data_IF_192932179943
#
_entry.id   IF_192932179943
#
_cell.length_a   1.000
_cell.length_b   1.000
_cell.length_c   1.000
_cell.angle_alpha   90.00
_cell.angle_beta   90.00
_cell.angle_gamma   90.00
#
_symmetry.space_group_name_H-M   'P 1'
#
loop_
_entity.id
_entity.type
_entity.pdbx_description
1 polymer ?
#
# COMPACT_ATOMS: atom_id res chain seq x y z
N UNK A 1 -7.92 4.47 9.29
CA UNK A 1 -6.10 4.59 9.51
C UNK A 1 -5.46 5.16 10.31
N UNK A 2 -5.07 4.62 11.56
CA UNK A 2 -3.93 5.31 12.44
C UNK A 2 -3.07 4.42 13.84
N UNK A 3 -2.49 3.88 13.41
CA UNK A 3 -0.99 4.75 13.32
C UNK A 3 0.14 4.21 12.75
N UNK A 4 1.49 5.22 12.24
CA UNK A 4 2.38 5.00 12.61
C UNK A 4 2.60 6.05 13.88
N UNK A 5 2.66 5.18 14.67
CA UNK A 5 2.87 5.75 16.43
C UNK A 5 4.77 6.52 16.12
N UNK A 6 4.01 7.68 16.85
CA UNK A 6 5.67 8.37 16.91
C UNK A 6 5.29 8.13 18.27
N UNK A 7 7.05 7.78 18.77
CA UNK A 7 7.80 7.77 19.83
C UNK A 7 7.47 8.94 20.94
N UNK A 8 6.88 8.84 22.07
CA UNK A 8 7.02 9.56 23.24
C UNK A 8 7.96 10.44 23.30
N UNK A 9 8.09 11.88 23.66
CA UNK A 9 9.19 12.45 24.00
C UNK A 9 9.14 11.96 25.40
N UNK A 10 8.04 11.76 26.20
CA UNK A 10 8.00 11.64 28.01
C UNK A 10 8.99 10.47 28.49
N UNK A 11 8.89 9.39 27.37
CA UNK A 11 9.73 7.93 27.28
C UNK A 11 10.93 8.00 26.92
N UNK A 12 11.49 9.32 26.51
CA UNK A 12 12.72 9.35 26.09
C UNK A 12 13.50 9.35 27.54
N UNK A 13 14.80 8.08 27.76
CA UNK A 13 15.02 8.38 29.11
C UNK A 13 16.17 9.84 28.80
N UNK A 14 16.71 10.41 27.98
CA UNK A 14 17.19 11.69 27.55
C UNK A 14 16.18 12.85 29.18
N UNK A 15 14.92 12.42 28.52
CA UNK A 15 14.25 13.86 28.55
C UNK A 15 13.56 12.90 30.06
N UNK A 16 13.40 11.75 30.41
CA UNK A 16 13.82 11.51 31.54
C UNK A 16 14.35 12.04 33.25
N UNK A 17 16.01 11.73 32.09
CA UNK A 17 16.77 12.11 33.34
C UNK A 17 16.81 13.79 33.68
N UNK A 18 16.47 14.40 32.37
CA UNK A 18 16.79 15.84 32.72
C UNK A 18 15.53 16.40 33.59
N UNK A 19 14.09 15.56 33.34
CA UNK A 19 13.03 16.06 34.19
C UNK A 19 13.34 15.60 36.07
N UNK A 20 13.49 14.41 36.10
CA UNK A 20 13.70 14.27 37.25
C UNK A 20 14.49 15.05 38.30
N UNK A 21 15.44 15.67 37.63
CA UNK A 21 15.79 16.99 38.81
C UNK A 21 17.31 16.10 39.30
N UNK A 22 18.27 17.40 40.23
CA UNK A 22 19.13 16.70 41.43
C UNK A 22 18.68 15.85 42.29
N UNK A 23 17.83 15.80 42.85
CA UNK A 23 17.05 15.53 44.71
C UNK A 23 16.98 14.21 43.91
N UNK A 24 16.03 13.80 43.02
CA UNK A 24 15.65 12.53 42.59
C UNK A 24 16.79 11.67 42.43
N UNK A 25 17.73 12.18 41.89
CA UNK A 25 19.38 11.33 41.30
C UNK A 25 19.50 11.32 42.96
N UNK A 26 19.99 11.99 43.96
CA UNK A 26 20.49 11.95 45.14
C UNK A 26 19.56 11.15 46.36
N UNK A 27 18.19 11.32 46.05
CA UNK A 27 17.14 10.34 47.46
C UNK A 27 17.24 8.91 46.54
N UNK A 28 17.85 8.33 45.56
CA UNK A 28 18.07 7.35 44.88
C UNK A 28 19.26 6.90 44.92
N UNK A 29 20.17 7.25 45.51
CA UNK A 29 21.66 7.30 45.54
C UNK A 29 22.17 6.00 46.05
N UNK A 30 22.43 5.19 45.03
CA UNK A 30 22.65 3.93 44.74
C UNK A 30 22.21 3.45 43.56
N UNK A 31 23.32 2.77 42.67
CA UNK A 31 23.56 2.38 41.14
C UNK A 31 21.95 1.62 40.28
N UNK A 32 20.90 1.89 40.85
CA UNK A 32 19.75 1.15 40.65
C UNK A 32 18.53 2.24 40.77
N UNK A 33 19.04 3.50 41.12
CA UNK A 33 17.98 4.19 41.31
C UNK A 33 16.62 3.98 40.28
N UNK A 34 15.10 4.37 41.27
CA UNK A 34 14.01 3.86 40.22
C UNK A 34 13.74 2.74 39.40
N UNK A 35 14.61 2.09 38.91
CA UNK A 35 14.36 1.27 37.44
C UNK A 35 13.91 1.89 36.41
N UNK A 36 13.19 2.85 36.54
CA UNK A 36 12.45 3.34 34.93
C UNK A 36 13.94 3.57 34.49
N UNK A 37 14.87 4.05 34.46
CA UNK A 37 15.68 4.57 33.39
C UNK A 37 16.29 3.56 32.71
N UNK A 38 16.53 2.09 33.61
CA UNK A 38 16.99 1.15 32.16
C UNK A 38 15.67 0.39 31.70
N UNK A 39 14.71 0.64 31.65
CA UNK A 39 13.35 0.35 31.30
C UNK A 39 13.15 1.23 30.58
N UNK A 40 13.26 2.34 30.53
CA UNK A 40 13.26 3.00 28.85
C UNK A 40 14.15 2.81 27.91
N UNK A 41 15.61 2.98 28.17
CA UNK A 41 16.23 2.34 27.60
C UNK A 41 16.18 1.38 26.88
N UNK A 42 15.97 0.24 27.12
CA UNK A 42 15.14 -1.11 26.81
C UNK A 42 14.41 -0.78 26.24
N UNK A 43 13.31 0.06 26.36
CA UNK A 43 11.76 0.37 25.74
C UNK A 43 12.55 1.02 24.13
N UNK A 44 13.01 2.17 24.49
CA UNK A 44 13.38 2.82 22.97
C UNK A 44 14.43 1.63 22.18
N UNK A 45 15.46 0.78 22.68
CA UNK A 45 16.15 0.00 21.93
C UNK A 45 15.15 -1.09 21.07
N UNK A 46 14.02 -1.89 21.77
CA UNK A 46 12.86 -2.48 21.06
C UNK A 46 11.58 -1.64 20.15
N UNK A 47 11.89 -0.61 20.93
CA UNK A 47 10.62 0.73 19.45
C UNK A 47 11.62 0.50 18.02
N UNK A 48 13.09 1.13 17.96
CA UNK A 48 13.99 1.40 17.30
C UNK A 48 14.16 -0.16 16.20
N UNK A 49 13.85 -1.23 16.90
CA UNK A 49 13.61 -2.46 15.86
C UNK A 49 12.65 -3.30 15.12
N UNK A 50 11.34 -1.85 15.43
CA UNK A 50 10.38 -2.46 14.21
C UNK A 50 10.25 -1.33 13.30
N UNK A 51 10.21 -1.85 12.10
CA UNK A 51 10.12 -1.18 10.74
C UNK A 51 8.60 -0.56 11.08
N UNK A 52 8.48 0.44 11.34
CA UNK A 52 7.06 1.17 11.22
C UNK A 52 6.53 2.13 9.72
N UNK A 53 7.71 1.73 9.10
CA UNK A 53 7.23 2.04 7.37
C UNK A 53 6.84 0.46 6.74
N UNK A 54 7.16 -0.58 6.84
CA UNK A 54 6.90 -1.61 6.46
C UNK A 54 5.31 -2.01 7.54
N UNK A 55 4.58 -1.49 8.20
CA UNK A 55 3.16 -1.91 8.42
C UNK A 55 2.39 -1.07 7.40
N UNK A 56 2.58 -0.13 6.48
CA UNK A 56 1.20 0.66 5.50
C UNK A 56 1.44 -0.33 4.51
N UNK A 57 0.85 -0.48 3.42
CA UNK A 57 0.19 -1.41 2.16
C UNK A 57 1.01 -0.74 1.51
N UNK A 58 1.51 0.14 1.03
CA UNK A 58 1.82 1.26 -0.10
C UNK A 58 3.30 1.09 -0.01
N UNK A 59 3.90 0.76 1.21
CA UNK A 59 5.23 0.90 2.11
C UNK A 59 5.97 -0.15 1.39
N UNK A 60 4.70 -1.54 1.53
CA UNK A 60 5.35 -3.19 1.43
C UNK A 60 5.26 -3.46 -0.06
N UNK A 61 4.36 -2.67 -0.82
CA UNK A 61 4.11 -2.89 -2.33
C UNK A 61 4.73 -1.56 -3.38
N UNK A 62 5.85 -0.82 -2.84
CA UNK A 62 6.62 -0.12 -3.53
C UNK A 62 6.77 -0.50 -5.02
N UNK A 63 6.40 0.18 -6.00
CA UNK A 63 6.32 -0.55 -7.04
C UNK A 63 5.39 -1.32 -7.86
N UNK A 64 4.94 -2.01 -6.98
CA UNK A 64 3.50 -2.42 -7.63
C UNK A 64 2.54 -1.65 -7.99
N UNK A 65 2.06 -0.87 -9.32
CA UNK A 65 0.96 0.14 -9.34
C UNK A 65 -0.15 -0.81 -8.74
N UNK A 66 -1.35 0.09 -8.10
CA UNK A 66 -2.56 -0.75 -7.79
C UNK A 66 -3.30 -1.31 -8.49
N UNK A 67 -3.13 -1.26 -9.79
CA UNK A 67 -4.01 -1.96 -11.06
C UNK A 67 -3.66 -3.40 -10.70
N UNK A 68 -2.18 -3.32 -10.69
CA UNK A 68 -1.74 -5.30 -10.62
C UNK A 68 -1.43 -5.95 -8.87
N UNK A 69 -1.83 -5.49 -8.14
CA UNK A 69 -2.82 -5.87 -6.69
C UNK A 69 -3.08 -6.67 -7.49
N UNK A 70 -3.07 -7.94 -6.68
CA UNK A 70 -4.05 -9.18 -6.29
C UNK A 70 -4.40 -9.63 -4.63
N UNK A 71 -4.45 -11.03 -5.05
CA UNK A 71 -5.04 -11.90 -3.48
C UNK A 71 -3.36 -11.78 -2.91
N UNK A 72 -2.46 -12.61 -3.88
CA UNK A 72 -1.21 -13.32 -3.57
C UNK A 72 -0.34 -11.82 -3.19
N UNK A 73 -0.61 -10.54 -3.45
CA UNK A 73 0.00 -8.91 -2.54
C UNK A 73 -0.71 -9.25 -1.49
N UNK A 74 -1.98 -9.42 -1.33
CA UNK A 74 -2.30 -9.15 0.50
C UNK A 74 -1.89 -10.55 1.16
N UNK A 75 -1.19 -11.48 0.97
CA UNK A 75 -0.74 -12.48 1.58
C UNK A 75 0.54 -11.98 1.75
N UNK A 76 1.17 -11.73 0.89
CA UNK A 76 2.58 -11.08 1.14
C UNK A 76 2.61 -9.61 1.91
N UNK A 77 1.80 -8.97 1.84
CA UNK A 77 1.93 -7.49 2.76
C UNK A 77 1.32 -8.48 4.31
N UNK A 78 0.00 -9.17 4.62
CA UNK A 78 -0.21 -9.95 5.62
C UNK A 78 1.33 -10.56 6.13
N UNK A 79 1.79 -11.07 5.70
CA UNK A 79 3.26 -11.72 6.16
C UNK A 79 3.73 -10.78 6.83
N UNK A 80 4.45 -9.94 5.94
CA UNK A 80 5.50 -8.68 6.32
C UNK A 80 4.63 -8.34 7.70
N UNK A 81 3.47 -7.77 7.62
CA UNK A 81 2.73 -6.74 8.56
C UNK A 81 3.22 -7.59 10.01
N UNK A 82 2.57 -9.03 10.04
CA UNK A 82 2.74 -9.91 11.26
C UNK A 82 3.87 -10.00 11.57
N UNK A 83 5.06 -9.96 10.87
CA UNK A 83 6.44 -10.36 11.05
C UNK A 83 6.84 -9.12 11.96
N UNK A 84 6.61 -7.56 11.77
CA UNK A 84 6.64 -6.63 12.08
C UNK A 84 5.86 -6.07 13.61
N UNK A 85 4.80 -6.76 13.50
CA UNK A 85 4.17 -6.86 14.91
C UNK A 85 4.44 -8.00 15.83
N UNK A 86 5.19 -8.74 15.69
CA UNK A 86 5.78 -9.90 16.69
C UNK A 86 6.51 -8.99 17.27
N UNK A 87 7.38 -8.21 16.52
CA UNK A 87 8.51 -7.76 17.06
C UNK A 87 7.82 -5.98 17.94
N UNK A 88 6.75 -5.83 17.91
CA UNK A 88 6.15 -5.10 18.75
C UNK A 88 5.23 -5.56 20.36
N UNK A 89 5.35 -6.73 19.79
CA UNK A 89 5.08 -6.80 21.23
C UNK A 89 5.70 -7.23 22.59
N UNK A 90 7.22 -7.63 21.91
CA UNK A 90 8.08 -6.42 23.12
C UNK A 90 8.36 -5.66 23.96
N UNK A 91 8.01 -4.41 22.79
CA UNK A 91 8.29 -3.43 23.54
C UNK A 91 6.78 -2.94 23.87
N UNK A 92 5.50 -3.61 23.41
CA UNK A 92 4.72 -3.47 24.81
C UNK A 92 4.77 -3.77 26.02
N UNK A 93 5.42 -5.02 25.99
CA UNK A 93 5.63 -5.61 27.36
C UNK A 93 6.48 -4.73 28.06
N UNK A 94 7.64 -4.05 27.73
CA UNK A 94 8.46 -3.20 28.36
C UNK A 94 7.50 -1.72 28.67
N UNK A 95 6.92 -1.20 27.74
CA UNK A 95 6.01 -0.29 27.88
C UNK A 95 4.97 0.12 29.21
N UNK A 96 4.60 -1.70 29.14
CA UNK A 96 3.94 -2.16 30.65
C UNK A 96 4.24 -1.86 31.40
N UNK A 97 6.03 -2.27 31.78
CA UNK A 97 6.48 -2.54 32.72
C UNK A 97 7.18 -0.97 33.44
N UNK A 98 6.91 -0.08 32.28
CA UNK A 98 7.77 1.23 32.40
C UNK A 98 6.64 2.07 33.25
N UNK A 99 5.12 1.56 32.65
CA UNK A 99 3.61 2.61 32.95
C UNK A 99 4.10 2.23 35.22
N UNK A 100 4.11 1.19 35.52
CA UNK A 100 3.86 0.25 36.46
C UNK A 100 5.03 0.76 37.15
N UNK A 101 6.48 0.97 36.68
CA UNK A 101 7.09 1.51 37.73
C UNK A 101 7.12 2.96 38.16
N UNK A 102 6.94 3.43 36.73
CA UNK A 102 6.65 5.10 36.82
C UNK A 102 5.59 5.07 37.94
N UNK A 103 4.55 4.64 37.93
CA UNK A 103 3.40 4.55 38.75
C UNK A 103 3.86 4.90 39.82
N UNK A 104 4.49 3.48 40.46
CA UNK A 104 4.76 3.46 42.11
C UNK A 104 5.76 4.50 42.82
N UNK A 105 7.09 4.56 41.56
CA UNK A 105 7.96 5.85 41.74
C UNK A 105 6.90 7.36 41.96
N UNK A 106 5.96 7.49 41.20
CA UNK A 106 4.86 8.84 41.44
C UNK A 106 4.71 8.60 42.81
N UNK A 107 3.85 7.37 42.83
CA UNK A 107 3.16 7.47 44.64
C UNK A 107 3.95 7.31 45.63
N UNK A 108 5.51 6.79 45.50
CA UNK A 108 6.07 7.21 47.20
C UNK A 108 6.81 8.68 47.03
N UNK A 109 6.84 9.07 45.69
CA UNK A 109 7.64 10.64 45.35
C UNK A 109 6.46 11.45 46.28
N UNK A 110 5.19 11.57 45.90
CA UNK A 110 3.68 11.91 46.20
C UNK A 110 3.99 12.01 47.98
N UNK A 111 4.11 11.01 48.49
CA UNK A 111 4.60 11.20 49.76
C UNK A 111 5.83 11.70 50.65
N UNK A 112 7.00 11.97 50.34
CA UNK A 112 7.54 12.77 50.47
C UNK A 112 8.17 14.47 49.89
N UNK A 113 8.09 14.38 51.22
CA UNK A 113 7.63 16.42 51.41
C UNK A 113 9.09 16.70 50.28
N UNK A 114 9.94 16.21 50.75
CA UNK A 114 11.84 16.42 49.98
C UNK A 114 11.75 16.23 48.55
N UNK A 115 10.83 15.62 48.16
CA UNK A 115 11.08 15.38 46.52
C UNK A 115 10.07 16.52 45.85
N UNK A 116 10.74 17.62 45.22
CA UNK A 116 9.60 18.62 44.02
C UNK A 116 8.90 17.96 43.42
N UNK A 117 7.44 18.71 43.58
CA UNK A 117 6.12 17.93 43.05
C UNK A 117 6.47 18.08 41.45
N UNK A 118 7.64 18.43 40.94
CA UNK A 118 8.19 18.72 39.42
C UNK A 118 8.58 17.26 38.93
N UNK A 119 9.57 16.62 39.88
CA UNK A 119 9.86 15.28 39.78
C UNK A 119 8.32 14.47 40.01
N UNK A 120 7.73 14.64 40.93
CA UNK A 120 6.71 13.52 40.75
C UNK A 120 6.01 13.63 39.99
N UNK A 121 5.50 15.02 39.51
CA UNK A 121 4.85 15.32 37.65
C UNK A 121 5.06 14.53 36.89
N UNK A 122 6.77 14.36 36.32
CA UNK A 122 7.74 13.46 35.37
C UNK A 122 7.48 12.35 35.57
N UNK A 123 7.22 11.62 36.84
CA UNK A 123 6.95 10.05 37.05
C UNK A 123 5.83 10.04 36.60
N UNK A 124 4.86 10.40 37.02
CA UNK A 124 3.65 10.51 36.48
C UNK A 124 3.19 10.76 34.91
N UNK A 125 4.00 11.81 34.32
CA UNK A 125 3.83 11.90 33.18
C UNK A 125 4.51 10.64 32.15
N UNK A 126 5.31 10.01 32.05
CA UNK A 126 5.92 9.31 32.02
C UNK A 126 5.24 7.45 32.38
N UNK A 127 4.60 7.61 33.39
CA UNK A 127 3.07 6.38 33.64
C UNK A 127 2.15 6.25 32.48
N UNK A 128 1.84 7.52 32.59
CA UNK A 128 0.60 8.06 31.50
C UNK A 128 1.34 7.61 29.73
N UNK A 129 2.73 8.31 29.75
CA UNK A 129 2.70 8.04 28.19
C UNK A 129 3.08 6.37 27.56
N UNK A 130 3.49 5.81 28.78
CA UNK A 130 3.95 4.06 28.53
C UNK A 130 2.32 3.24 28.55
N UNK A 131 1.57 3.83 29.01
CA UNK A 131 0.06 3.38 29.39
C UNK A 131 -0.29 3.23 28.03
N UNK A 132 -0.21 4.49 27.18
CA UNK A 132 -0.70 5.06 25.98
C UNK A 132 -0.33 4.22 25.39
N UNK A 133 1.10 4.07 25.30
CA UNK A 133 1.79 3.49 24.16
C UNK A 133 1.67 1.96 24.57
N UNK A 134 1.82 1.42 25.45
CA UNK A 134 1.41 -0.26 25.84
C UNK A 134 -0.04 -0.71 24.90
N UNK A 135 -1.37 0.64 25.48
CA UNK A 135 -2.40 0.60 25.19
C UNK A 135 -1.96 0.50 22.82
N UNK A 136 -1.32 1.21 22.52
CA UNK A 136 -1.58 1.39 21.19
C UNK A 136 -1.06 0.26 19.96
N UNK A 137 -0.06 -0.36 21.10
CA UNK A 137 0.31 -1.82 20.30
C UNK A 137 -0.53 -2.76 20.91
N UNK A 138 -1.87 -2.60 21.51
CA UNK A 138 -2.60 -3.82 21.67
C UNK A 138 -2.53 -4.50 20.98
N UNK A 139 -2.51 -5.94 20.21
CA UNK A 139 -3.10 -7.03 19.52
C UNK A 139 -4.06 -6.64 18.63
N UNK A 140 -4.96 -6.12 19.75
CA UNK A 140 -6.94 -5.59 19.29
C UNK A 140 -6.91 -4.47 17.73
N UNK A 141 -5.90 -3.69 18.42
CA UNK A 141 -5.62 -2.19 17.52
C UNK A 141 -4.96 -2.99 15.97
N UNK A 142 -4.10 -3.61 16.63
CA UNK A 142 -3.03 -4.56 15.36
C UNK A 142 -3.65 -4.88 14.57
N UNK A 143 -5.11 -5.86 14.86
CA UNK A 143 -6.01 -6.35 14.03
C UNK A 143 -6.71 -6.11 13.33
N UNK A 144 -7.51 -4.83 13.94
CA UNK A 144 -8.93 -3.85 12.85
C UNK A 144 -7.85 -2.99 12.46
N UNK A 145 -6.53 -2.75 12.65
CA UNK A 145 -5.23 -1.73 11.31
C UNK A 145 -5.24 -2.96 10.36
N UNK A 146 -4.70 -4.21 10.36
CA UNK A 146 -4.82 -4.75 9.20
C UNK A 146 -6.09 -5.23 8.66
N UNK A 147 -7.00 -5.52 9.28
CA UNK A 147 -8.40 -5.52 8.40
C UNK A 147 -8.67 -4.40 7.89
N UNK A 148 -8.76 -3.17 8.37
CA UNK A 148 -9.08 -2.39 7.54
C UNK A 148 -8.08 -1.80 6.18
N UNK A 149 -6.71 -2.33 6.06
CA UNK A 149 -6.08 -1.90 5.34
C UNK A 149 -6.08 -3.63 4.06
N UNK A 150 -6.78 -4.48 4.89
CA UNK A 150 -7.08 -5.19 3.92
C UNK A 150 -8.37 -5.37 3.27
N UNK A 151 -9.33 -5.12 3.60
CA UNK A 151 -10.36 -4.65 2.65
C UNK A 151 -10.66 -3.47 1.80
N UNK A 152 -9.59 -2.35 2.62
CA UNK A 152 -8.98 -1.45 1.47
C UNK A 152 -8.42 -1.82 0.22
N UNK A 153 -7.78 -2.58 0.41
CA UNK A 153 -7.22 -3.07 -0.52
C UNK A 153 -7.57 -3.80 -1.97
N UNK A 154 -8.69 -4.53 -1.14
CA UNK A 154 -9.76 -5.84 -1.82
C UNK A 154 -10.55 -5.09 -2.36
N UNK A 155 -11.38 -3.63 -1.82
CA UNK A 155 -11.85 -3.03 -2.62
C UNK A 155 -11.57 -2.17 -4.01
N UNK A 156 -10.19 -1.92 -3.57
CA UNK A 156 -9.59 -1.25 -4.85
C UNK A 156 -9.50 -2.72 -6.15
N UNK A 157 -8.67 -4.29 -5.89
CA UNK A 157 -8.70 -5.23 -6.50
C UNK A 157 -9.93 -5.16 -7.26
N UNK A 158 -11.45 -4.81 -6.30
CA UNK A 158 -12.31 -5.27 -7.30
C UNK A 158 -12.73 -4.10 -8.26
N UNK A 159 -12.73 -2.83 -8.04
CA UNK A 159 -12.60 -1.63 -8.64
C UNK A 159 -11.77 -1.65 -10.19
N UNK A 160 -10.56 -2.53 -10.05
CA UNK A 160 -9.69 -2.67 -11.23
C UNK A 160 -10.02 -3.70 -11.91
N UNK A 161 -10.85 -4.84 -10.99
CA UNK A 161 -11.14 -5.74 -11.99
C UNK A 161 -12.57 -5.29 -12.78
N UNK A 162 -13.45 -4.62 -12.59
CA UNK A 162 -14.46 -4.09 -12.49
C UNK A 162 -13.99 -3.28 -14.09
N UNK A 163 -13.15 -2.33 -14.08
CA UNK A 163 -12.45 -1.38 -14.98
C UNK A 163 -11.95 -2.36 -15.86
N UNK A 164 -11.44 -3.42 -15.55
CA UNK A 164 -10.85 -4.20 -16.69
C UNK A 164 -11.63 -4.74 -17.37
N UNK A 165 -12.80 -5.59 -16.76
CA UNK A 165 -14.00 -6.47 -17.71
C UNK A 165 -14.72 -5.08 -18.36
N UNK A 166 -15.23 -3.95 -17.72
CA UNK A 166 -15.67 -2.64 -18.77
C UNK A 166 -14.74 -2.65 -19.75
N UNK A 167 -12.87 -2.73 -19.79
CA UNK A 167 -12.67 -1.79 -20.99
C UNK A 167 -12.44 -3.05 -21.91
N UNK A 168 -12.04 -4.25 -21.32
CA UNK A 168 -12.46 -5.54 -22.67
C UNK A 168 -13.38 -5.91 -23.19
N UNK A 169 -14.79 -5.54 -22.28
CA UNK A 169 -15.96 -5.75 -22.95
C UNK A 169 -16.15 -4.49 -23.86
N UNK A 170 -14.75 -4.08 -24.07
CA UNK A 170 -15.29 -2.60 -25.08
C UNK A 170 -15.02 -3.26 -26.59
N UNK A 171 -13.84 -3.85 -26.39
CA UNK A 171 -13.03 -4.05 -27.46
C UNK A 171 -13.10 -5.53 -27.46
N UNK A 172 -13.52 -6.47 -27.31
CA UNK A 172 -13.43 -7.87 -27.64
C UNK A 172 -14.68 -8.07 -28.58
N UNK A 173 -16.26 -7.57 -28.62
CA UNK A 173 -17.23 -7.50 -29.75
C UNK A 173 -16.37 -7.00 -30.73
N UNK A 174 -15.58 -6.02 -30.80
CA UNK A 174 -15.10 -4.45 -31.70
C UNK A 174 -14.27 -5.97 -32.60
N UNK A 175 -13.31 -6.16 -31.95
CA UNK A 175 -12.12 -7.13 -32.49
C UNK A 175 -13.04 -8.22 -33.34
N UNK A 176 -13.88 -9.04 -32.74
CA UNK A 176 -14.47 -9.98 -33.35
C UNK A 176 -15.28 -9.23 -34.42
N UNK A 177 -15.87 -8.30 -34.53
CA UNK A 177 -17.07 -8.29 -35.77
C UNK A 177 -15.80 -7.82 -36.76
N UNK A 178 -14.86 -6.77 -36.47
CA UNK A 178 -13.56 -6.58 -37.42
C UNK A 178 -13.13 -7.67 -38.11
N UNK A 179 -12.61 -8.78 -37.29
CA UNK A 179 -12.40 -9.95 -38.27
C UNK A 179 -13.50 -10.68 -38.95
N UNK A 180 -14.78 -10.58 -38.63
CA UNK A 180 -15.86 -11.20 -39.83
C UNK A 180 -16.11 -10.62 -40.82
N UNK A 181 -15.88 -9.34 -40.57
CA UNK A 181 -16.46 -7.95 -41.78
C UNK A 181 -15.87 -7.98 -42.47
N UNK A 182 -14.02 -8.44 -42.36
CA UNK A 182 -12.73 -7.99 -42.99
C UNK A 182 -13.03 -9.36 -44.67
N UNK A 183 -14.37 -9.76 -43.91
CA UNK A 183 -14.10 -10.99 -45.19
C UNK A 183 -14.86 -10.77 -46.49
N UNK A 184 -15.48 -9.27 -46.00
CA UNK A 184 -16.72 -9.14 -47.16
C UNK A 184 -15.56 -7.71 -47.97
N UNK A 185 -14.57 -7.10 -47.80
CA UNK A 185 -13.81 -6.85 -47.81
C UNK A 185 -13.54 -7.04 -49.76
N UNK A 186 -13.58 -7.16 -51.05
CA UNK A 186 -13.66 -7.12 -52.13
C UNK A 186 -13.04 -6.29 -52.79
N UNK A 187 -13.22 -5.24 -52.63
CA UNK A 187 -12.56 -3.53 -53.85
C UNK A 187 -11.99 -2.86 -52.73
N UNK A 188 -10.98 -2.02 -53.17
CA UNK A 188 -10.67 -0.60 -52.55
C UNK A 188 -11.83 0.31 -52.04
N UNK A 189 -12.85 0.42 -52.43
CA UNK A 189 -13.94 1.32 -52.67
C UNK A 189 -14.27 0.58 -50.82
N UNK A 190 -14.59 -0.48 -50.64
CA UNK A 190 -15.05 -1.35 -49.50
C UNK A 190 -14.58 -0.71 -48.25
N UNK A 191 -12.64 -0.67 -48.50
CA UNK A 191 -12.06 -0.65 -47.36
C UNK A 191 -12.23 0.60 -46.70
N UNK A 192 -13.20 2.06 -47.08
CA UNK A 192 -13.35 3.00 -45.99
C UNK A 192 -14.36 3.09 -45.32
N UNK A 193 -15.52 1.95 -45.67
CA UNK A 193 -16.59 1.65 -44.83
C UNK A 193 -16.35 0.34 -43.82
N UNK A 194 -15.51 -0.12 -43.82
CA UNK A 194 -14.33 -0.94 -43.27
C UNK A 194 -13.99 -0.78 -42.09
N UNK A 195 -12.97 0.18 -42.75
CA UNK A 195 -11.83 0.86 -41.75
C UNK A 195 -13.04 2.03 -41.05
N UNK A 196 -13.62 2.68 -41.17
CA UNK A 196 -14.30 3.84 -40.50
C UNK A 196 -15.43 2.84 -39.01
N UNK A 197 -15.47 1.67 -39.42
CA UNK A 197 -16.74 1.44 -38.51
C UNK A 197 -16.08 0.14 -37.77
N UNK A 198 -15.04 -0.50 -38.59
CA UNK A 198 -14.39 -1.45 -37.25
C UNK A 198 -12.86 -1.13 -37.27
N UNK A 199 -12.03 -1.06 -38.40
CA UNK A 199 -10.41 -0.88 -37.80
C UNK A 199 -10.41 0.76 -36.62
N UNK A 200 -10.79 1.56 -37.12
CA UNK A 200 -11.10 2.89 -36.55
C UNK A 200 -11.62 2.67 -34.80
N UNK A 201 -12.59 1.37 -34.84
CA UNK A 201 -13.05 1.37 -33.46
C UNK A 201 -12.51 1.22 -32.28
N UNK A 202 -11.97 0.06 -33.15
CA UNK A 202 -10.82 -0.95 -32.40
C UNK A 202 -10.00 -0.48 -32.04
N UNK A 203 -9.21 0.55 -32.57
CA UNK A 203 -8.62 1.78 -32.71
C UNK A 203 -8.11 2.31 -31.31
N UNK A 204 -9.60 2.95 -31.66
CA UNK A 204 -10.14 3.99 -30.46
C UNK A 204 -10.16 3.28 -28.84
N UNK A 205 -10.63 2.29 -28.71
CA UNK A 205 -10.72 1.58 -27.38
C UNK A 205 -10.00 0.63 -26.93
N UNK A 206 -8.38 0.57 -27.81
CA UNK A 206 -7.65 -0.22 -27.62
C UNK A 206 -6.40 0.32 -26.23
N UNK A 207 -6.67 1.70 -26.28
CA UNK A 207 -5.48 2.85 -25.20
C UNK A 207 -6.41 2.37 -24.15
N UNK A 208 -7.57 1.91 -24.32
CA UNK A 208 -8.50 1.63 -22.51
C UNK A 208 -8.18 0.49 -21.95
N UNK A 209 -7.94 -0.82 -23.26
CA UNK A 209 -7.86 -1.37 -22.35
C UNK A 209 -6.39 -2.16 -22.37
N UNK A 210 -5.48 -1.58 -23.52
CA UNK A 210 -4.02 -2.16 -22.92
C UNK A 210 -3.95 -1.01 -21.66
N UNK A 211 -4.39 0.34 -20.72
CA UNK A 211 -4.15 0.22 -19.74
C UNK A 211 -4.69 -0.54 -18.50
N UNK A 212 -5.98 -1.52 -19.10
CA UNK A 212 -6.20 -1.94 -18.34
C UNK A 212 -5.68 -3.64 -17.76
N UNK A 213 -5.15 -3.72 -19.35
CA UNK A 213 -4.32 -5.48 -19.06
C UNK A 213 -3.17 -4.79 -20.16
N UNK A 214 -2.05 -4.26 -19.34
CA UNK A 214 -1.04 -4.13 -19.98
C UNK A 214 -0.33 -5.43 -21.04
N UNK A 215 -0.49 -6.11 -20.97
CA UNK A 215 0.30 -7.31 -22.44
C UNK A 215 -0.62 -7.06 -23.54
N UNK A 216 -1.71 -6.27 -23.71
CA UNK A 216 -2.33 -4.99 -24.77
C UNK A 216 -1.57 -4.44 -25.46
N UNK A 217 -0.55 -3.47 -24.53
CA UNK A 217 -0.30 -2.31 -25.11
C UNK A 217 1.06 -2.24 -25.65
N UNK A 218 1.73 -3.70 -26.31
CA UNK A 218 2.61 -4.31 -27.49
C UNK A 218 1.96 -3.91 -28.82
N UNK A 219 0.56 -4.66 -28.59
CA UNK A 219 -0.34 -4.30 -30.07
C UNK A 219 -1.27 -3.46 -30.10
N UNK A 220 -1.38 -2.77 -29.26
CA UNK A 220 -1.96 -1.54 -29.18
C UNK A 220 -1.35 -0.29 -29.81
N UNK A 221 0.11 -0.21 -29.81
CA UNK A 221 1.62 0.19 -30.37
C UNK A 221 1.76 -0.10 -31.99
N UNK A 222 1.21 -1.11 -32.30
CA UNK A 222 1.39 -1.77 -33.58
C UNK A 222 -0.04 -1.62 -33.99
N UNK A 223 -1.13 -1.75 -33.83
CA UNK A 223 -2.71 -1.37 -34.29
C UNK A 223 -2.63 0.02 -34.50
N UNK A 224 -1.94 0.82 -33.88
CA UNK A 224 -2.19 2.60 -33.28
C UNK A 224 -1.63 2.59 -35.55
N UNK A 225 -1.23 2.60 -36.30
CA UNK A 225 -0.49 3.05 -37.21
C UNK A 225 -1.46 2.88 -38.53
N UNK A 226 -2.15 1.04 -38.40
CA UNK A 226 -3.00 0.96 -39.19
C UNK A 226 -4.45 1.75 -38.83
N UNK A 227 -4.90 1.94 -37.43
CA UNK A 227 -6.09 2.54 -37.39
C UNK A 227 -5.89 4.25 -37.30
N UNK A 228 -5.14 4.61 -38.02
CA UNK A 228 -4.58 6.13 -38.20
C UNK A 228 -4.84 6.28 -39.18
N UNK A 229 -4.53 4.73 -40.38
CA UNK A 229 -4.49 5.28 -41.93
C UNK A 229 -5.73 5.68 -42.43
N UNK A 230 -6.34 6.80 -42.43
CA UNK A 230 -7.93 7.12 -43.10
C UNK A 230 -7.95 6.29 -44.75
N UNK A 231 -6.68 6.78 -45.36
CA UNK A 231 -6.78 6.53 -46.89
C UNK A 231 -7.14 5.06 -47.68
N UNK A 232 -7.82 5.36 -48.82
CA UNK A 232 -8.60 4.32 -49.36
C UNK A 232 -7.44 3.60 -50.23
N UNK A 233 -6.91 2.40 -50.12
CA UNK A 233 -6.05 1.94 -51.12
C UNK A 233 -5.89 2.11 -52.35
N UNK A 234 -5.26 2.24 -52.92
CA UNK A 234 -4.85 2.77 -54.46
C UNK A 234 -5.56 1.63 -55.20
N UNK A 235 -5.04 0.42 -55.15
CA UNK A 235 -5.37 -0.49 -56.02
C UNK A 235 -5.46 -1.85 -55.31
N UNK A 236 -5.74 -3.15 -55.60
CA UNK A 236 -6.19 -4.27 -54.71
C UNK A 236 -4.98 -4.80 -54.02
N UNK A 237 -3.87 -5.14 -54.54
CA UNK A 237 -3.01 -5.08 -54.04
C UNK A 237 -2.50 -4.51 -52.93
N UNK A 238 -2.11 -3.42 -52.69
CA UNK A 238 -2.39 -2.57 -51.55
C UNK A 238 -3.76 -2.88 -50.34
N UNK A 239 -4.94 -3.01 -50.48
CA UNK A 239 -6.12 -3.45 -50.03
C UNK A 239 -5.49 -4.89 -48.97
N UNK A 240 -5.31 -5.63 -50.06
CA UNK A 240 -5.28 -6.65 -49.65
C UNK A 240 -4.09 -6.92 -48.45
N UNK A 241 -2.95 -5.92 -48.58
CA UNK A 241 -1.73 -5.89 -47.64
C UNK A 241 -2.31 -5.35 -46.47
N UNK A 242 -3.25 -4.40 -46.25
CA UNK A 242 -3.61 -3.48 -45.64
C UNK A 242 -4.73 -4.75 -44.82
N UNK A 243 -6.03 -5.02 -45.81
CA UNK A 243 -6.76 -6.02 -44.95
C UNK A 243 -5.82 -7.02 -44.32
N UNK A 244 -4.63 -7.60 -44.84
CA UNK A 244 -3.66 -9.21 -44.18
C UNK A 244 -2.88 -8.42 -42.54
N UNK A 245 -2.34 -6.95 -42.84
CA UNK A 245 -1.73 -6.47 -41.10
C UNK A 245 -2.72 -6.48 -40.37
N UNK A 246 -4.39 -5.87 -40.55
CA UNK A 246 -5.65 -5.41 -39.49
C UNK A 246 -5.80 -6.90 -38.93
N UNK A 247 -6.50 -8.09 -40.14
CA UNK A 247 -6.64 -9.32 -39.75
C UNK A 247 -5.58 -9.97 -38.57
N UNK A 248 -4.42 -10.25 -38.98
CA UNK A 248 -2.88 -10.20 -38.35
C UNK A 248 -3.01 -10.02 -37.06
N UNK A 249 -3.32 -8.76 -36.72
CA UNK A 249 -3.02 -7.76 -35.32
C UNK A 249 -4.57 -8.13 -34.52
N UNK A 250 -5.56 -8.30 -35.69
CA UNK A 250 -6.59 -8.64 -34.76
C UNK A 250 -6.83 -9.94 -34.33
N UNK A 251 -6.37 -10.85 -34.81
CA UNK A 251 -6.23 -12.32 -34.48
C UNK A 251 -5.19 -12.57 -33.23
N UNK A 252 -4.05 -11.51 -32.95
CA UNK A 252 -3.27 -11.35 -32.05
C UNK A 252 -4.02 -10.73 -30.71
N UNK A 253 -4.69 -9.85 -30.91
CA UNK A 253 -5.52 -8.71 -29.87
C UNK A 253 -6.59 -9.92 -29.37
N UNK A 254 -7.21 -10.70 -30.69
CA UNK A 254 -8.49 -11.68 -30.24
C UNK A 254 -7.52 -13.12 -29.04
N UNK A 255 -6.38 -12.86 -29.55
CA UNK A 255 -5.88 -14.42 -28.66
C UNK A 255 -5.57 -14.03 -27.15
N UNK A 256 -4.91 -12.48 -26.98
CA UNK A 256 -4.80 -12.25 -25.98
C UNK A 256 -6.08 -11.52 -25.09
N UNK A 257 -7.07 -11.61 -25.31
CA UNK A 257 -8.48 -11.36 -24.84
C UNK A 257 -9.35 -12.59 -24.26
N UNK A 258 -8.88 -13.43 -25.01
CA UNK A 258 -9.22 -14.89 -24.48
C UNK A 258 -8.87 -15.29 -22.48
#
# INVERSE_FOLDING_TARGET
>A
MALPIKYPDELKNSNWQKKKGLVAKIATSGDAGTGIGKLLIALEAAWGKIKWDQLGFDQVMKGVGRTSVGEDHIKEYVKVVNGEISKALPARKLAAAVETEAKKVAEGWAKDKLIPKSATAAAAGVSLAARDLAYAMAPGNFAEFMKEEVNAIRVAIKKNEAFKQQALQKVKPLVAKMLSEAAKVKQPEDWADFWKEYVRGVGTQMPLAAKAEPALDPLYRKFKAPAANQTNPKDDKEMKKRLNEVITLGKEIQAELR
#
